data_IF_018103971471
#
_entry.id   IF_018103971471
#
_cell.length_a   1.000
_cell.length_b   1.000
_cell.length_c   1.000
_cell.angle_alpha   90.00
_cell.angle_beta   90.00
_cell.angle_gamma   90.00
#
_symmetry.space_group_name_H-M   'P 1'
#
loop_
_entity.id
_entity.type
_entity.pdbx_description
1 polymer ?
#
# COMPACT_ATOMS: atom_id res chain seq x y z
N UNK A 1 19.28 73.34 54.60
CA UNK A 1 19.21 74.26 53.83
C UNK A 1 17.94 74.53 52.94
N UNK A 2 17.10 76.03 53.51
CA UNK A 2 16.27 76.05 52.03
C UNK A 2 14.71 75.49 51.47
N UNK A 3 13.73 75.48 52.29
CA UNK A 3 12.55 76.50 52.41
C UNK A 3 12.26 76.85 50.91
N UNK A 4 10.83 76.22 51.15
CA UNK A 4 9.73 77.04 51.71
C UNK A 4 7.84 76.29 51.08
N UNK A 5 7.24 76.17 51.87
CA UNK A 5 5.68 77.16 52.15
C UNK A 5 4.81 77.22 51.09
N UNK A 6 3.63 77.01 50.58
CA UNK A 6 2.49 77.36 51.55
C UNK A 6 1.51 76.53 51.00
N UNK A 7 0.64 75.85 51.76
CA UNK A 7 -1.14 76.90 52.27
C UNK A 7 -1.98 75.59 51.87
N UNK A 8 -2.87 75.55 52.56
CA UNK A 8 -4.36 75.15 52.46
C UNK A 8 -5.23 75.90 51.44
N UNK A 9 -6.49 74.55 51.04
CA UNK A 9 -8.07 75.10 51.25
C UNK A 9 -9.22 74.44 50.92
N UNK A 10 -9.86 74.53 51.64
CA UNK A 10 -10.98 73.27 51.40
C UNK A 10 -11.83 73.45 50.83
N UNK A 11 -12.53 72.73 49.77
CA UNK A 11 -14.00 72.94 49.17
C UNK A 11 -14.56 71.78 49.60
N UNK A 12 -15.37 71.80 49.72
CA UNK A 12 -16.33 70.64 50.19
C UNK A 12 -17.19 70.30 48.66
N UNK A 13 -17.52 69.26 47.89
CA UNK A 13 -18.85 69.02 47.22
C UNK A 13 -19.03 67.52 47.19
N UNK A 14 -20.28 66.85 47.55
CA UNK A 14 -21.12 66.01 46.55
C UNK A 14 -20.89 64.45 46.65
N UNK A 15 -21.67 63.95 47.66
CA UNK A 15 -21.77 62.77 47.61
C UNK A 15 -22.68 62.44 46.26
N UNK A 16 -22.26 61.31 45.49
CA UNK A 16 -22.61 60.26 44.18
C UNK A 16 -22.62 59.05 44.43
N UNK A 17 -23.82 58.36 45.26
CA UNK A 17 -23.48 57.02 45.16
C UNK A 17 -23.68 56.12 43.99
N UNK A 18 -22.86 55.92 43.34
CA UNK A 18 -23.34 54.83 42.30
C UNK A 18 -22.74 53.24 42.51
N UNK A 19 -24.07 52.55 42.64
CA UNK A 19 -24.54 51.24 42.84
C UNK A 19 -24.01 50.45 41.60
N UNK A 20 -22.80 49.29 42.25
CA UNK A 20 -22.64 48.37 41.81
C UNK A 20 -23.23 47.14 41.17
N UNK A 21 -23.87 47.35 39.93
CA UNK A 21 -24.89 46.61 39.19
C UNK A 21 -23.90 45.10 39.20
N UNK A 22 -24.24 44.08 39.82
CA UNK A 22 -23.68 42.90 39.21
C UNK A 22 -23.95 42.06 38.39
N UNK A 23 -23.71 42.06 36.68
CA UNK A 23 -24.18 41.44 35.52
C UNK A 23 -23.72 40.42 36.46
N UNK A 24 -24.25 39.10 36.22
CA UNK A 24 -24.29 37.63 36.06
C UNK A 24 -24.05 37.34 34.79
N UNK A 25 -22.50 37.54 34.00
CA UNK A 25 -22.49 36.87 33.08
C UNK A 25 -23.03 35.09 32.85
N UNK A 26 -23.78 34.97 32.08
CA UNK A 26 -23.84 33.30 31.65
C UNK A 26 -23.00 32.46 31.25
N UNK A 27 -22.11 31.38 31.90
CA UNK A 27 -21.19 30.79 31.49
C UNK A 27 -21.58 29.96 30.48
N UNK A 28 -21.87 30.44 29.39
CA UNK A 28 -22.38 29.49 28.15
C UNK A 28 -20.93 28.51 28.22
N UNK A 29 -21.23 26.83 28.23
CA UNK A 29 -20.56 26.11 28.51
C UNK A 29 -20.26 25.79 26.67
N UNK A 30 -19.44 26.08 26.20
CA UNK A 30 -19.58 25.76 24.47
C UNK A 30 -18.83 24.24 25.34
N UNK A 31 -19.84 23.23 25.16
CA UNK A 31 -19.56 22.02 24.71
C UNK A 31 -18.78 21.50 23.54
N UNK A 32 -17.66 21.67 23.63
CA UNK A 32 -16.62 21.64 22.18
C UNK A 32 -17.21 20.01 21.76
N UNK A 33 -17.69 19.88 20.89
CA UNK A 33 -17.83 19.22 19.86
C UNK A 33 -17.06 18.39 19.66
N UNK A 34 -17.05 17.19 20.51
CA UNK A 34 -16.02 16.23 20.24
C UNK A 34 -15.44 15.74 18.91
N UNK A 35 -14.48 16.39 17.83
CA UNK A 35 -14.05 16.59 16.70
C UNK A 35 -14.11 15.10 16.18
N UNK A 36 -14.81 14.47 15.71
CA UNK A 36 -15.85 13.13 15.49
C UNK A 36 -14.21 12.52 14.86
N UNK A 37 -13.32 11.92 15.48
CA UNK A 37 -12.02 11.02 14.71
C UNK A 37 -12.81 10.43 13.50
N UNK A 38 -12.15 11.33 12.07
CA UNK A 38 -12.54 11.01 10.79
C UNK A 38 -11.84 8.92 10.92
N UNK A 39 -12.52 8.48 11.13
CA UNK A 39 -12.35 7.34 10.94
C UNK A 39 -12.24 6.83 9.05
N UNK A 40 -11.04 6.09 9.05
CA UNK A 40 -10.41 5.91 7.68
C UNK A 40 -11.63 4.86 6.79
N UNK A 41 -11.82 4.76 5.24
CA UNK A 41 -12.11 3.52 5.07
C UNK A 41 -10.92 2.36 4.74
N UNK A 42 -11.51 1.43 4.50
CA UNK A 42 -9.95 0.51 4.76
C UNK A 42 -11.04 -0.88 3.89
N UNK A 43 -10.49 -1.28 2.61
CA UNK A 43 -10.89 -2.83 1.46
C UNK A 43 -9.97 -3.41 1.60
N UNK A 44 -10.45 -4.67 1.69
CA UNK A 44 -10.27 -5.93 1.27
C UNK A 44 -10.23 -6.27 0.25
N UNK A 45 -9.36 -6.91 -0.78
CA UNK A 45 -9.60 -7.99 -2.00
C UNK A 45 -9.52 -9.26 -1.75
N UNK A 46 -10.46 -9.92 -1.69
CA UNK A 46 -10.36 -11.64 -1.83
C UNK A 46 -9.79 -12.40 -2.83
N UNK A 47 -10.01 -14.02 -2.40
CA UNK A 47 -10.62 -14.62 -3.49
C UNK A 47 -12.02 -15.19 -3.46
N UNK A 48 -12.53 -15.10 -4.34
CA UNK A 48 -14.00 -16.08 -4.70
C UNK A 48 -14.26 -17.41 -4.90
N UNK A 49 -13.31 -17.86 -4.70
CA UNK A 49 -13.40 -19.23 -5.70
C UNK A 49 -14.20 -20.54 -4.53
N UNK A 50 -15.06 -20.96 -4.90
CA UNK A 50 -16.03 -22.06 -4.61
C UNK A 50 -15.76 -22.33 -3.24
N UNK A 51 -16.13 -22.52 -2.36
CA UNK A 51 -16.06 -22.94 -0.61
C UNK A 51 -15.09 -21.87 -0.12
N UNK A 52 -14.82 -20.42 -0.55
CA UNK A 52 -14.16 -19.85 0.41
C UNK A 52 -14.97 -18.87 0.96
N UNK A 53 -16.14 -18.91 0.88
CA UNK A 53 -17.07 -18.18 1.45
C UNK A 53 -17.04 -16.53 1.11
N UNK A 54 -15.94 -16.38 0.62
CA UNK A 54 -16.05 -14.60 0.12
C UNK A 54 -17.20 -14.21 -1.22
N UNK A 55 -17.51 -13.18 -1.13
CA UNK A 55 -18.27 -12.55 -2.16
C UNK A 55 -18.15 -11.34 -3.25
N UNK A 56 -16.71 -11.04 -2.75
CA UNK A 56 -15.87 -9.71 -3.71
C UNK A 56 -14.94 -9.07 -2.39
N UNK A 57 -15.27 -7.97 -2.84
CA UNK A 57 -14.56 -6.34 -2.21
C UNK A 57 -15.21 -6.39 -0.74
N UNK A 58 -14.50 -6.51 0.72
CA UNK A 58 -14.93 -5.96 1.64
C UNK A 58 -14.57 -4.48 1.81
N UNK A 59 -15.21 -3.94 2.66
CA UNK A 59 -14.71 -2.52 3.79
C UNK A 59 -15.06 -2.42 4.90
N UNK A 60 -14.27 -1.88 5.81
CA UNK A 60 -14.47 -1.64 7.04
C UNK A 60 -14.09 -0.02 7.39
N UNK A 61 -13.98 0.76 8.99
CA UNK A 61 -13.91 1.51 9.31
C UNK A 61 -12.56 1.51 10.05
N UNK A 62 -11.56 2.40 10.01
CA UNK A 62 -10.70 1.89 10.64
C UNK A 62 -10.27 3.39 11.53
N UNK A 63 -9.69 3.40 12.88
CA UNK A 63 -9.87 4.50 13.75
C UNK A 63 -8.03 5.01 13.78
N UNK A 64 -7.57 5.71 12.98
CA UNK A 64 -6.21 6.16 13.25
C UNK A 64 -5.27 6.44 14.53
N UNK A 65 -6.27 6.81 15.48
CA UNK A 65 -6.11 6.70 17.08
C UNK A 65 -5.68 5.42 17.51
N UNK A 66 -6.92 4.70 17.78
CA UNK A 66 -6.89 3.33 18.34
C UNK A 66 -6.54 2.04 17.56
N UNK A 67 -6.19 2.57 16.10
CA UNK A 67 -6.43 1.20 15.47
C UNK A 67 -7.53 -0.10 15.14
N UNK A 68 -8.60 0.67 16.06
CA UNK A 68 -9.83 -0.38 15.75
C UNK A 68 -10.42 -0.52 14.51
N UNK A 69 -11.17 -1.67 14.18
CA UNK A 69 -11.65 -2.01 12.85
C UNK A 69 -12.94 -1.82 12.79
N UNK A 70 -14.03 -1.45 12.22
CA UNK A 70 -15.11 -1.93 12.15
C UNK A 70 -15.69 -3.38 11.80
N UNK A 71 -16.39 -4.42 12.11
CA UNK A 71 -17.00 -5.25 11.13
C UNK A 71 -16.95 -4.88 9.40
N UNK A 72 -16.60 -6.04 9.10
CA UNK A 72 -16.38 -6.12 7.46
C UNK A 72 -17.78 -6.51 6.86
N UNK A 73 -17.78 -5.39 5.80
CA UNK A 73 -18.86 -5.24 5.45
C UNK A 73 -18.76 -5.75 3.90
N UNK A 74 -19.58 -6.48 3.14
CA UNK A 74 -19.75 -6.29 1.67
C UNK A 74 -19.65 -4.89 1.06
N UNK A 75 -18.50 -4.30 0.42
CA UNK A 75 -18.47 -3.12 -0.69
C UNK A 75 -18.82 -3.54 -1.78
N UNK A 76 -18.22 -4.57 -2.93
CA UNK A 76 -18.63 -4.98 -4.12
C UNK A 76 -19.02 -6.58 -4.49
N UNK A 77 -19.71 -6.96 -4.83
CA UNK A 77 -19.74 -8.03 -5.19
C UNK A 77 -18.48 -8.37 -7.00
N UNK A 78 -17.77 -9.11 -6.73
CA UNK A 78 -17.21 -9.17 -8.00
C UNK A 78 -16.22 -10.48 -7.89
N UNK A 79 -15.61 -11.14 -9.07
CA UNK A 79 -15.18 -12.70 -8.94
C UNK A 79 -13.93 -12.03 -8.78
N UNK A 80 -12.70 -12.37 -7.99
CA UNK A 80 -11.40 -12.43 -7.85
C UNK A 80 -10.67 -11.40 -7.49
N UNK A 81 -11.29 -10.26 -6.72
CA UNK A 81 -10.75 -8.60 -6.80
C UNK A 81 -9.52 -9.16 -5.87
N UNK A 82 -8.40 -9.61 -6.24
CA UNK A 82 -7.19 -10.41 -5.66
C UNK A 82 -5.76 -9.07 -4.86
N UNK A 83 -5.82 -8.38 -5.74
CA UNK A 83 -5.15 -6.38 -5.71
C UNK A 83 -6.21 -5.47 -6.09
N UNK A 84 -6.26 -4.69 -5.07
CA UNK A 84 -6.64 -3.44 -4.91
C UNK A 84 -5.95 -2.08 -5.52
N UNK A 85 -6.11 -1.21 -5.97
CA UNK A 85 -5.38 0.41 -6.17
C UNK A 85 -5.95 1.42 -6.43
N UNK A 86 -5.71 2.24 -5.16
CA UNK A 86 -6.25 4.08 -5.70
C UNK A 86 -6.14 4.73 -6.51
N UNK A 87 -7.26 5.53 -6.89
CA UNK A 87 -6.46 6.73 -7.77
C UNK A 87 -5.78 7.88 -6.88
N UNK A 88 -5.12 8.41 -7.20
CA UNK A 88 -4.69 9.28 -6.43
C UNK A 88 -5.28 10.54 -6.09
N UNK A 89 -6.01 11.18 -6.68
CA UNK A 89 -6.92 12.36 -6.26
C UNK A 89 -8.31 11.82 -6.19
N UNK A 90 -8.61 11.02 -7.01
CA UNK A 90 -10.25 10.92 -7.45
C UNK A 90 -10.82 10.02 -6.14
N UNK A 91 -11.92 9.86 -5.94
CA UNK A 91 -12.89 8.97 -5.23
C UNK A 91 -12.93 7.01 -6.46
N UNK A 92 -11.76 6.82 -6.60
CA UNK A 92 -11.89 5.63 -7.71
C UNK A 92 -11.20 4.60 -6.93
N UNK A 93 -11.61 3.69 -6.77
CA UNK A 93 -10.74 2.62 -6.53
C UNK A 93 -10.49 1.04 -7.83
N UNK A 94 -9.39 0.92 -8.22
CA UNK A 94 -9.19 -0.09 -9.05
C UNK A 94 -9.20 -1.27 -8.03
N UNK A 95 -9.81 -2.57 -9.64
CA UNK A 95 -9.53 -4.14 -9.20
C UNK A 95 -9.55 -4.93 -9.83
N UNK A 96 -7.98 -6.11 -9.83
CA UNK A 96 -8.45 -7.11 -10.45
C UNK A 96 -8.66 -7.75 -10.28
N UNK A 97 -9.70 -8.45 -11.84
CA UNK A 97 -10.58 -9.69 -11.92
C UNK A 97 -9.25 -11.24 -11.89
N UNK A 98 -8.73 -11.62 -10.90
CA UNK A 98 -7.49 -12.80 -11.36
C UNK A 98 -8.33 -13.94 -11.94
N UNK A 99 -8.08 -13.80 -13.31
CA UNK A 99 -9.44 -15.41 -14.06
C UNK A 99 -8.23 -15.54 -15.08
N UNK A 100 -8.96 -16.77 -15.75
CA UNK A 100 -8.16 -16.50 -17.02
C UNK A 100 -8.70 -15.93 -18.34
N UNK A 101 -7.13 -15.52 -19.08
CA UNK A 101 -7.40 -14.77 -20.11
C UNK A 101 -8.42 -14.57 -21.00
N UNK A 102 -9.78 -15.16 -21.05
CA UNK A 102 -10.70 -14.81 -21.54
C UNK A 102 -11.96 -13.99 -20.66
N UNK A 103 -11.17 -13.93 -19.54
CA UNK A 103 -12.18 -13.05 -18.36
C UNK A 103 -11.59 -12.32 -17.26
N UNK A 104 -9.91 -12.53 -18.04
CA UNK A 104 -9.31 -11.08 -16.69
C UNK A 104 -9.50 -10.32 -17.40
N UNK A 105 -9.77 -9.13 -16.04
CA UNK A 105 -10.41 -7.94 -16.20
C UNK A 105 -9.46 -6.60 -15.30
N UNK A 106 -9.70 -5.90 -15.26
CA UNK A 106 -9.68 -4.30 -14.66
C UNK A 106 -10.52 -3.86 -14.25
N UNK A 107 -10.96 -3.62 -13.27
CA UNK A 107 -12.08 -2.82 -13.29
C UNK A 107 -12.25 -1.50 -12.25
N UNK A 108 -12.65 -0.54 -12.44
CA UNK A 108 -12.82 0.76 -11.71
C UNK A 108 -13.94 1.17 -10.95
N UNK A 109 -14.34 1.30 -9.83
CA UNK A 109 -15.46 1.19 -9.15
C UNK A 109 -15.19 3.09 -8.39
N UNK A 110 -16.42 3.23 -8.57
CA UNK A 110 -16.46 5.00 -8.02
C UNK A 110 -17.20 4.18 -6.17
N UNK A 111 -16.10 4.94 -5.59
CA UNK A 111 -16.37 5.08 -4.01
C UNK A 111 -17.13 6.02 -3.84
N UNK A 112 -18.13 5.52 -3.01
CA UNK A 112 -18.93 6.17 -1.63
C UNK A 112 -17.81 6.38 -0.36
N UNK A 113 -17.34 8.04 -0.39
CA UNK A 113 -16.56 7.79 1.16
C UNK A 113 -17.42 7.88 2.00
N UNK A 114 -18.69 8.64 1.93
CA UNK A 114 -19.74 8.15 3.30
C UNK A 114 -20.37 6.60 4.01
N UNK A 115 -19.66 5.86 2.61
CA UNK A 115 -20.43 4.11 3.31
C UNK A 115 -19.35 3.27 2.52
N UNK A 116 -18.19 3.57 1.91
CA UNK A 116 -17.39 2.78 1.39
C UNK A 116 -17.70 1.53 0.59
N UNK A 117 -19.20 1.77 -0.12
CA UNK A 117 -19.46 0.80 -0.72
C UNK A 117 -18.77 1.69 -2.29
N UNK A 118 -19.00 0.41 -3.40
CA UNK A 118 -18.34 0.82 -4.69
C UNK A 118 -20.00 0.42 -5.96
N UNK A 119 -19.67 0.97 -6.68
CA UNK A 119 -20.64 0.79 -7.90
C UNK A 119 -19.51 1.13 -9.00
N UNK A 120 -19.62 0.16 -9.88
CA UNK A 120 -18.82 -0.35 -10.88
C UNK A 120 -18.98 0.99 -12.27
N UNK A 121 -18.00 1.74 -12.47
CA UNK A 121 -17.53 2.87 -13.25
C UNK A 121 -17.58 1.98 -14.98
N UNK A 122 -16.94 1.47 -14.74
CA UNK A 122 -16.52 0.85 -16.11
C UNK A 122 -15.55 -0.29 -15.83
N UNK A 123 -14.83 -1.46 -16.48
CA UNK A 123 -14.11 -2.43 -16.77
C UNK A 123 -13.07 -2.60 -18.16
N UNK A 124 -12.14 -3.35 -18.11
CA UNK A 124 -11.32 -3.36 -19.67
C UNK A 124 -10.73 -4.62 -19.25
N UNK A 125 -10.59 -5.47 -20.48
CA UNK A 125 -9.73 -6.82 -20.56
C UNK A 125 -8.23 -6.29 -19.86
N UNK A 126 -7.69 -7.03 -19.11
CA UNK A 126 -6.33 -6.97 -18.56
C UNK A 126 -5.00 -7.39 -19.70
N UNK A 127 -5.73 -7.66 -20.88
CA UNK A 127 -4.65 -8.11 -22.10
C UNK A 127 -3.95 -9.25 -21.87
N UNK A 128 -4.01 -10.13 -20.52
CA UNK A 128 -3.25 -11.63 -20.54
C UNK A 128 -3.95 -12.38 -19.97
N UNK A 129 -3.29 -12.58 -18.66
CA UNK A 129 -4.24 -13.77 -17.99
C UNK A 129 -3.81 -13.69 -16.21
N UNK A 130 -4.53 -13.94 -15.21
CA UNK A 130 -4.39 -13.58 -13.94
C UNK A 130 -3.58 -12.57 -13.68
N UNK A 131 -4.21 -11.18 -13.66
CA UNK A 131 -3.76 -10.12 -13.15
C UNK A 131 -3.66 -10.36 -11.77
N UNK A 132 -2.89 -9.96 -11.64
CA UNK A 132 -2.40 -10.22 -9.92
C UNK A 132 -1.74 -8.90 -9.43
N UNK A 133 -1.98 -8.17 -9.57
CA UNK A 133 -1.09 -6.66 -9.35
C UNK A 133 -1.59 -5.47 -9.78
N UNK A 134 -1.77 -4.40 -9.25
CA UNK A 134 -1.80 -2.92 -9.70
C UNK A 134 -1.10 -2.29 -9.41
N UNK A 135 -1.04 -1.01 -10.22
CA UNK A 135 -0.53 0.43 -9.83
C UNK A 135 -0.89 1.60 -10.57
N UNK A 136 -1.49 3.00 -9.83
CA UNK A 136 -1.66 3.56 -10.53
C UNK A 136 -0.27 4.68 -10.53
N UNK A 137 0.01 5.54 -11.53
CA UNK A 137 0.77 6.47 -11.79
C UNK A 137 0.76 7.88 -10.80
N UNK A 138 1.25 8.30 -10.54
CA UNK A 138 1.11 9.55 -9.24
C UNK A 138 0.39 10.94 -10.28
N UNK A 139 0.32 10.84 -11.74
CA UNK A 139 -0.51 11.65 -11.91
C UNK A 139 -1.94 11.67 -12.08
N UNK A 140 -2.27 10.21 -12.15
CA UNK A 140 -3.69 9.96 -11.95
C UNK A 140 -3.96 9.44 -13.89
N UNK A 141 -3.01 8.98 -14.91
CA UNK A 141 -3.52 9.07 -15.74
C UNK A 141 -3.27 7.72 -16.62
N UNK A 142 -2.95 6.58 -16.12
CA UNK A 142 -2.69 5.20 -16.28
C UNK A 142 -2.58 4.35 -15.23
N UNK A 143 -3.38 3.28 -15.30
CA UNK A 143 -3.02 2.48 -14.39
C UNK A 143 -2.46 1.11 -15.44
N UNK A 144 -1.52 0.72 -14.54
CA UNK A 144 -0.37 -0.52 -14.82
C UNK A 144 -0.94 -1.54 -14.01
N UNK A 145 -0.66 -2.73 -14.60
CA UNK A 145 -1.09 -4.02 -13.80
C UNK A 145 0.21 -5.51 -14.69
N UNK A 146 0.15 -6.34 -13.42
CA UNK A 146 0.85 -7.21 -14.39
C UNK A 146 -0.01 -8.69 -14.04
N UNK A 147 0.34 -9.55 -15.06
CA UNK A 147 -0.82 -10.80 -15.69
C UNK A 147 0.46 -11.78 -15.56
N UNK A 148 0.13 -12.55 -13.63
CA UNK A 148 1.26 -13.72 -13.37
C UNK A 148 0.80 -14.55 -14.37
N UNK A 149 -0.05 -14.99 -15.03
CA UNK A 149 -1.17 -16.19 -15.72
C UNK A 149 -0.28 -16.11 -17.18
N UNK A 150 -0.30 -15.08 -17.59
CA UNK A 150 0.16 -14.98 -19.24
C UNK A 150 2.58 -14.51 -19.09
N UNK A 151 2.61 -14.04 -17.97
CA UNK A 151 3.53 -13.21 -18.10
C UNK A 151 3.82 -12.19 -18.86
N UNK A 152 2.94 -10.92 -18.60
CA UNK A 152 2.80 -9.84 -19.37
C UNK A 152 2.51 -8.77 -18.10
N UNK A 153 2.84 -7.40 -18.84
CA UNK A 153 2.16 -6.00 -18.40
C UNK A 153 1.35 -5.31 -19.49
N UNK A 154 0.66 -4.62 -18.67
CA UNK A 154 -0.55 -3.80 -19.05
C UNK A 154 -0.38 -2.33 -18.52
N UNK A 155 -0.71 -1.24 -19.40
CA UNK A 155 -0.61 0.27 -19.01
C UNK A 155 -2.24 0.01 -19.69
N UNK A 156 -3.03 1.06 -19.00
CA UNK A 156 -4.29 1.98 -19.09
C UNK A 156 -4.31 2.81 -19.07
N UNK A 157 -4.79 3.89 -20.45
CA UNK A 157 -5.15 5.30 -19.77
C UNK A 157 -6.24 5.44 -19.12
N UNK A 158 -6.35 6.30 -18.35
CA UNK A 158 -7.41 7.02 -17.87
C UNK A 158 -8.50 7.65 -18.46
N UNK A 159 -9.28 8.09 -17.99
CA UNK A 159 -10.29 9.26 -18.68
C UNK A 159 -10.06 10.33 -17.23
N UNK A 160 -10.87 11.45 -17.75
CA UNK A 160 -10.63 12.87 -16.35
C UNK A 160 -11.54 12.16 -15.01
N UNK A 161 -12.65 11.35 -15.44
CA UNK A 161 -13.28 10.82 -14.70
C UNK A 161 -12.86 9.77 -13.70
N UNK A 162 -11.63 9.11 -14.25
CA UNK A 162 -10.95 7.81 -13.58
C UNK A 162 -11.29 6.49 -13.92
N UNK A 163 -12.15 6.89 -14.74
CA UNK A 163 -12.63 5.26 -15.58
C UNK A 163 -11.50 4.99 -16.91
N UNK A 164 -11.35 3.60 -17.29
CA UNK A 164 -10.47 2.81 -17.80
C UNK A 164 -10.50 2.86 -19.60
N UNK A 165 -9.82 3.66 -19.75
CA UNK A 165 -9.95 3.54 -21.65
C UNK A 165 -9.37 2.29 -21.87
N UNK A 166 -10.17 1.64 -22.52
CA UNK A 166 -9.68 0.48 -23.67
C UNK A 166 -7.57 0.57 -23.77
N UNK A 167 -7.31 -0.72 -24.11
CA UNK A 167 -5.96 -0.71 -24.81
C UNK A 167 -6.54 -0.62 -26.46
N UNK A 168 -5.57 0.08 -27.19
CA UNK A 168 -5.95 0.69 -28.33
C UNK A 168 -4.75 -0.53 -29.08
N UNK A 169 -4.83 -1.55 -30.20
CA UNK A 169 -4.49 -2.17 -30.79
C UNK A 169 -3.65 -1.42 -31.84
N UNK A 170 -2.24 -1.77 -32.09
CA UNK A 170 -1.38 -1.02 -32.91
C UNK A 170 -0.98 0.76 -32.74
N UNK A 171 -1.47 1.30 -31.61
CA UNK A 171 -1.28 2.24 -31.15
C UNK A 171 -0.27 1.70 -30.33
N UNK A 172 2.03 2.33 -30.30
CA UNK A 172 2.53 1.98 -28.81
C UNK A 172 1.55 1.83 -27.54
N UNK A 173 1.40 1.22 -27.21
CA UNK A 173 0.28 1.25 -26.29
C UNK A 173 0.01 -0.04 -24.82
N UNK A 174 0.69 0.02 -24.37
CA UNK A 174 0.55 -0.28 -23.07
C UNK A 174 0.31 -1.87 -22.50
N UNK A 175 0.28 -2.83 -23.74
CA UNK A 175 0.63 -4.50 -23.22
C UNK A 175 2.01 -4.69 -23.79
N UNK A 176 3.32 -5.19 -23.41
CA UNK A 176 4.15 -6.06 -23.05
C UNK A 176 4.23 -7.43 -22.65
N UNK A 177 3.91 -8.50 -23.81
CA UNK A 177 4.60 -9.66 -23.38
C UNK A 177 6.12 -10.14 -22.97
N UNK A 178 6.60 -10.66 -21.81
CA UNK A 178 7.58 -11.04 -21.58
C UNK A 178 8.00 -12.28 -22.15
N UNK A 179 9.04 -12.81 -22.59
CA UNK A 179 9.41 -14.12 -22.88
C UNK A 179 10.73 -14.64 -22.04
N UNK A 180 10.96 -15.77 -21.95
CA UNK A 180 12.07 -16.39 -21.26
C UNK A 180 11.73 -17.38 -20.45
N UNK A 181 12.79 -17.95 -19.82
CA UNK A 181 12.33 -19.15 -18.09
C UNK A 181 13.33 -18.82 -17.39
N UNK A 182 13.54 -19.39 -16.19
CA UNK A 182 14.55 -20.35 -15.33
C UNK A 182 14.80 -20.93 -14.93
N UNK A 183 15.08 -21.20 -14.06
CA UNK A 183 15.91 -22.66 -13.17
C UNK A 183 15.06 -23.58 -12.73
N UNK A 184 13.49 -22.94 -12.09
CA UNK A 184 12.55 -24.05 -11.32
C UNK A 184 11.66 -24.31 -12.72
N UNK A 185 11.90 -25.54 -13.30
CA UNK A 185 11.04 -26.43 -13.93
C UNK A 185 9.64 -25.85 -14.20
N UNK A 186 9.04 -26.06 -12.79
CA UNK A 186 7.68 -25.69 -12.69
C UNK A 186 7.10 -24.56 -12.45
N UNK A 187 7.77 -23.40 -11.76
CA UNK A 187 7.36 -22.42 -11.32
C UNK A 187 8.52 -21.14 -12.21
N UNK A 188 9.24 -22.06 -13.11
CA UNK A 188 9.94 -20.41 -14.20
C UNK A 188 10.23 -21.14 -15.50
N UNK A 189 9.15 -22.11 -15.68
CA UNK A 189 8.64 -22.57 -17.13
C UNK A 189 8.88 -21.62 -18.12
N UNK A 190 8.25 -20.66 -17.56
CA UNK A 190 7.79 -19.30 -18.59
C UNK A 190 7.38 -17.77 -18.01
N UNK A 191 7.35 -16.80 -18.40
CA UNK A 191 7.41 -15.74 -17.31
C UNK A 191 6.23 -15.74 -16.57
N UNK A 192 6.56 -15.06 -15.29
CA UNK A 192 5.69 -14.92 -14.82
C UNK A 192 5.22 -13.32 -13.98
N UNK A 193 5.24 -12.39 -14.67
CA UNK A 193 5.23 -10.73 -14.15
C UNK A 193 3.94 -10.59 -12.80
N UNK A 194 4.76 -10.25 -11.58
CA UNK A 194 4.41 -10.68 -10.64
C UNK A 194 3.92 -8.90 -10.36
N UNK A 195 4.64 -8.21 -10.11
CA UNK A 195 4.31 -6.73 -9.72
C UNK A 195 4.44 -6.05 -10.59
N UNK A 196 4.19 -4.30 -11.21
CA UNK A 196 4.28 -3.52 -11.78
C UNK A 196 4.04 -2.23 -10.82
N UNK A 197 5.04 -1.37 -10.60
CA UNK A 197 4.81 -0.01 -9.85
C UNK A 197 5.60 0.81 -10.67
N UNK A 198 4.65 2.25 -11.03
CA UNK A 198 4.63 3.30 -11.06
C UNK A 198 6.15 4.26 -10.35
N UNK A 199 7.14 4.86 -10.63
CA UNK A 199 7.94 5.30 -10.08
C UNK A 199 7.54 6.49 -9.91
N UNK A 200 7.99 7.09 -8.95
CA UNK A 200 7.60 8.27 -8.82
C UNK A 200 7.88 9.67 -8.98
N UNK A 201 8.99 9.46 -10.13
CA UNK A 201 9.02 10.32 -11.12
C UNK A 201 8.65 10.52 -11.93
N UNK A 202 7.52 9.35 -12.48
CA UNK A 202 6.24 9.34 -13.53
C UNK A 202 7.18 9.11 -14.98
N UNK A 203 8.30 9.14 -15.16
CA UNK A 203 8.92 8.07 -16.55
C UNK A 203 9.22 6.69 -16.70
N UNK A 204 9.64 6.04 -15.45
CA UNK A 204 9.92 5.05 -15.30
C UNK A 204 8.70 3.97 -14.35
N UNK A 205 8.46 2.66 -14.78
CA UNK A 205 7.67 1.58 -14.05
C UNK A 205 8.18 0.51 -13.91
N UNK A 206 8.91 -0.13 -12.87
CA UNK A 206 9.32 -1.40 -12.36
C UNK A 206 8.65 -2.48 -12.09
N UNK A 207 8.89 -3.67 -12.93
CA UNK A 207 8.24 -4.84 -12.97
C UNK A 207 8.93 -5.74 -12.51
N UNK A 208 8.47 -7.16 -11.50
CA UNK A 208 9.20 -8.12 -11.13
C UNK A 208 8.67 -9.33 -11.91
N UNK A 209 9.46 -10.16 -12.81
CA UNK A 209 8.67 -11.40 -13.15
C UNK A 209 9.56 -12.53 -12.53
N UNK A 210 9.00 -12.94 -11.57
CA UNK A 210 9.53 -14.06 -10.94
C UNK A 210 9.81 -15.15 -11.74
N UNK A 211 9.00 -15.59 -13.23
CA UNK A 211 9.41 -16.59 -14.12
C UNK A 211 10.74 -16.67 -15.21
N UNK A 212 10.86 -15.33 -14.61
CA UNK A 212 12.42 -14.74 -15.32
C UNK A 212 13.65 -14.55 -14.92
N UNK A 213 13.62 -14.76 -13.38
CA UNK A 213 14.61 -13.97 -12.29
C UNK A 213 14.70 -12.65 -13.02
N UNK A 214 13.67 -11.44 -13.15
CA UNK A 214 14.23 -10.46 -13.80
C UNK A 214 13.43 -9.49 -12.95
N UNK A 215 14.52 -8.37 -12.54
CA UNK A 215 13.37 -7.02 -12.60
C UNK A 215 13.55 -6.03 -13.94
N UNK A 216 12.32 -6.00 -14.82
CA UNK A 216 12.53 -5.14 -15.75
C UNK A 216 11.99 -3.73 -15.37
N UNK A 217 12.70 -2.50 -16.09
CA UNK A 217 12.33 -1.31 -16.26
C UNK A 217 11.80 -1.01 -17.20
N UNK A 218 10.56 -0.52 -17.26
CA UNK A 218 10.00 -0.01 -18.44
C UNK A 218 9.93 1.72 -19.03
N UNK A 219 10.33 2.49 -19.76
CA UNK A 219 9.83 3.57 -19.99
C UNK A 219 8.39 3.59 -20.03
N UNK A 220 7.79 4.63 -19.25
CA UNK A 220 6.64 5.03 -18.94
C UNK A 220 6.19 6.57 -19.57
N UNK A 221 5.35 6.44 -20.43
CA UNK A 221 4.46 7.40 -20.77
C UNK A 221 2.90 7.88 -20.68
N UNK A 222 3.15 8.25 -19.18
CA UNK A 222 1.26 8.67 -18.60
C UNK A 222 0.28 9.47 -19.76
N UNK A 223 0.82 10.01 -20.31
CA UNK A 223 0.09 11.02 -21.34
C UNK A 223 -0.27 10.13 -22.51
N UNK A 224 0.30 9.18 -23.02
CA UNK A 224 0.43 8.57 -24.36
C UNK A 224 -0.23 7.14 -23.83
N UNK A 225 -0.54 6.75 -22.60
CA UNK A 225 -0.10 5.73 -21.82
C UNK A 225 0.34 4.27 -22.40
N UNK A 226 1.60 4.15 -22.45
CA UNK A 226 2.79 3.50 -23.14
C UNK A 226 3.60 3.10 -22.20
N UNK A 227 4.07 1.77 -22.23
CA UNK A 227 5.52 1.47 -21.77
C UNK A 227 6.12 0.47 -22.85
N UNK A 228 7.29 0.90 -22.48
CA UNK A 228 8.50 0.12 -23.37
C UNK A 228 9.56 -0.32 -22.73
N UNK A 229 10.18 -1.31 -22.87
CA UNK A 229 11.14 -2.49 -21.93
C UNK A 229 12.56 -0.88 -22.34
N UNK A 230 12.78 -0.78 -21.11
CA UNK A 230 14.11 0.23 -20.63
C UNK A 230 15.16 -0.80 -20.67
N UNK A 231 15.40 -1.48 -19.33
CA UNK A 231 16.46 -2.12 -19.12
C UNK A 231 15.83 -3.75 -18.22
N UNK A 232 16.48 -4.61 -18.12
CA UNK A 232 16.35 -5.98 -17.42
C UNK A 232 17.70 -5.91 -16.26
N UNK A 233 17.21 -6.66 -15.41
CA UNK A 233 18.34 -6.55 -14.67
C UNK A 233 18.05 -7.47 -13.49
N UNK A 234 19.00 -9.10 -13.62
CA UNK A 234 19.07 -10.03 -13.10
C UNK A 234 18.63 -10.21 -11.49
N UNK A 235 18.30 -11.06 -10.94
CA UNK A 235 18.33 -11.16 -9.64
C UNK A 235 18.66 -12.75 -9.50
N UNK A 236 19.08 -13.16 -7.92
CA UNK A 236 20.22 -14.52 -8.41
C UNK A 236 18.93 -15.57 -9.25
N UNK A 237 19.67 -16.75 -9.81
CA UNK A 237 18.89 -17.43 -10.61
C UNK A 237 17.68 -18.32 -9.59
N UNK A 238 16.69 -18.54 -9.33
CA UNK A 238 16.03 -18.94 -8.79
C UNK A 238 15.41 -18.80 -7.94
N UNK A 239 15.34 -16.91 -7.20
CA UNK A 239 14.95 -16.32 -6.54
C UNK A 239 13.73 -16.02 -6.46
N UNK A 240 13.02 -15.55 -8.27
CA UNK A 240 11.78 -15.08 -8.55
C UNK A 240 11.24 -14.02 -7.85
N UNK A 241 11.59 -13.00 -8.21
CA UNK A 241 11.71 -11.44 -8.10
C UNK A 241 9.76 -11.32 -7.84
N UNK A 242 9.15 -11.29 -7.27
CA UNK A 242 7.71 -10.93 -6.38
C UNK A 242 7.28 -9.39 -7.09
N UNK A 243 7.29 -8.95 -5.99
CA UNK A 243 6.66 -7.16 -5.81
C UNK A 243 8.24 -6.51 -5.23
N UNK A 244 7.75 -5.34 -5.90
CA UNK A 244 9.08 -4.35 -5.67
C UNK A 244 8.52 -2.79 -4.44
N UNK A 245 9.64 -2.49 -3.80
CA UNK A 245 9.44 -1.24 -2.74
C UNK A 245 10.18 -0.77 -3.01
N UNK A 246 9.72 0.79 -3.50
CA UNK A 246 10.61 2.16 -3.87
C UNK A 246 10.79 2.58 -2.59
N UNK A 247 11.95 3.10 -2.18
CA UNK A 247 12.04 3.78 -0.87
C UNK A 247 11.55 5.30 -1.45
N UNK A 248 10.75 6.24 -0.29
CA UNK A 248 10.24 7.30 -0.24
C UNK A 248 11.50 8.82 -1.01
N UNK A 249 12.38 8.36 -0.83
CA UNK A 249 13.74 9.20 -0.97
C UNK A 249 13.98 9.02 -2.49
N UNK A 250 13.13 8.32 -3.11
CA UNK A 250 13.64 8.05 -4.63
C UNK A 250 15.09 7.36 -5.05
N UNK A 251 16.02 7.31 -4.34
CA UNK A 251 17.41 6.78 -4.12
C UNK A 251 17.64 5.17 -3.81
N UNK A 252 16.82 4.16 -3.56
CA UNK A 252 16.97 3.21 -3.42
C UNK A 252 15.41 2.22 -3.85
N UNK A 253 15.59 0.71 -3.82
CA UNK A 253 14.33 0.17 -4.24
C UNK A 253 14.72 -1.62 -3.47
N UNK A 254 14.00 -2.13 -3.45
CA UNK A 254 13.71 -3.80 -2.39
C UNK A 254 12.92 -4.38 -3.03
N UNK A 255 13.57 -5.69 -3.62
CA UNK A 255 12.72 -7.22 -4.40
C UNK A 255 12.55 -8.18 -3.33
N UNK A 256 11.71 -8.12 -3.46
CA UNK A 256 10.94 -9.68 -2.33
C UNK A 256 11.01 -10.66 -3.42
N UNK A 257 11.98 -11.49 -3.29
CA UNK A 257 11.81 -12.62 -4.03
C UNK A 257 11.02 -14.15 -3.13
N UNK A 258 10.46 -15.01 -4.18
CA UNK A 258 9.51 -16.04 -3.44
C UNK A 258 9.50 -16.97 -3.18
N UNK A 259 10.58 -17.55 -3.77
CA UNK A 259 11.04 -19.05 -4.24
C UNK A 259 12.35 -18.92 -3.21
N UNK A 260 12.99 -18.36 -3.28
CA UNK A 260 14.12 -18.29 -2.16
C UNK A 260 14.51 -17.65 -1.05
N UNK A 261 13.33 -16.87 -0.30
CA UNK A 261 12.87 -16.40 0.68
C UNK A 261 13.92 -15.24 1.24
N UNK A 262 14.37 -14.46 0.48
CA UNK A 262 15.30 -13.46 0.46
C UNK A 262 14.54 -12.05 -0.07
N UNK A 263 15.22 -11.11 0.43
CA UNK A 263 15.14 -9.59 -0.29
C UNK A 263 15.82 -9.23 -0.46
N UNK A 264 16.45 -8.13 -1.82
CA UNK A 264 17.41 -7.50 -2.74
C UNK A 264 17.08 -6.30 -2.58
N UNK A 265 18.24 -5.98 -2.07
CA UNK A 265 18.20 -4.21 -2.50
C UNK A 265 19.36 -3.88 -3.51
N UNK A 266 19.13 -2.44 -3.74
CA UNK A 266 19.29 -1.58 -4.56
C UNK A 266 19.52 -0.34 -5.09
N UNK A 267 19.99 -0.12 -5.12
CA UNK A 267 20.52 1.68 -5.22
C UNK A 267 19.95 1.97 -6.56
N UNK A 268 18.74 2.74 -6.70
CA UNK A 268 17.83 3.24 -7.40
C UNK A 268 18.35 4.62 -8.30
N UNK A 269 18.90 4.54 -9.68
CA UNK A 269 19.01 6.14 -10.43
C UNK A 269 17.70 6.47 -11.01
N UNK A 270 16.74 7.23 -10.51
CA UNK A 270 15.75 7.66 -11.04
C UNK A 270 15.60 8.43 -12.46
N UNK A 271 17.00 9.17 -12.44
CA UNK A 271 17.19 9.45 -13.99
C UNK A 271 17.75 8.85 -14.91
N UNK A 272 18.49 7.48 -14.97
CA UNK A 272 18.77 6.69 -16.10
C UNK A 272 17.70 5.53 -15.79
N UNK A 273 16.86 4.99 -14.92
CA UNK A 273 16.37 4.49 -14.32
C UNK A 273 16.78 3.11 -14.60
N UNK A 274 18.01 2.84 -13.39
CA UNK A 274 18.72 1.64 -13.48
C UNK A 274 18.93 1.16 -11.91
N UNK A 275 19.16 -0.01 -11.83
CA UNK A 275 19.53 -0.76 -10.63
C UNK A 275 20.79 -1.16 -10.15
N UNK A 276 21.21 -0.86 -9.01
CA UNK A 276 22.72 -1.18 -9.19
C UNK A 276 22.46 -2.28 -7.58
N UNK A 277 22.77 -3.69 -7.75
CA UNK A 277 22.64 -4.25 -6.49
C UNK A 277 23.77 -3.83 -5.48
N UNK A 278 22.97 -4.16 -4.11
CA UNK A 278 23.74 -3.59 -2.74
C UNK A 278 23.96 -4.71 -1.67
N UNK A 279 22.63 -5.58 -1.89
CA UNK A 279 22.90 -6.42 -1.22
C UNK A 279 21.94 -7.65 -1.52
N UNK A 280 21.50 -9.03 -0.73
CA UNK A 280 20.41 -9.97 -0.35
C UNK A 280 20.64 -10.88 0.54
N UNK A 281 19.64 -10.38 1.46
CA UNK A 281 19.35 -11.23 2.66
C UNK A 281 18.42 -11.87 3.03
N UNK A 282 18.49 -12.70 3.95
CA UNK A 282 17.28 -13.89 4.08
C UNK A 282 15.93 -13.41 5.14
N UNK A 283 14.99 -13.26 4.79
CA UNK A 283 13.30 -13.12 5.21
C UNK A 283 13.45 -13.74 6.75
N UNK A 284 13.94 -14.94 6.99
CA UNK A 284 14.25 -15.81 7.69
C UNK A 284 15.31 -16.01 8.63
N UNK A 285 14.92 -15.87 10.37
CA UNK A 285 16.14 -16.20 11.25
C UNK A 285 16.78 -17.43 10.90
N UNK A 286 18.19 -17.58 10.77
CA UNK A 286 19.26 -18.11 10.52
C UNK A 286 19.07 -19.48 11.12
N UNK A 287 18.20 -19.66 12.26
CA UNK A 287 17.78 -20.89 12.95
C UNK A 287 16.81 -21.80 12.19
N UNK A 288 15.93 -20.97 10.91
CA UNK A 288 14.99 -21.78 10.64
C UNK A 288 15.21 -23.01 9.63
N UNK A 289 15.76 -24.02 9.37
CA UNK A 289 16.15 -25.17 8.59
C UNK A 289 15.23 -25.48 7.53
N UNK A 290 14.15 -25.64 8.29
CA UNK A 290 13.41 -26.71 7.48
C UNK A 290 12.59 -25.26 6.40
N UNK A 291 12.32 -24.99 5.42
CA UNK A 291 11.61 -24.03 4.90
C UNK A 291 10.73 -24.83 3.86
N UNK A 292 10.38 -26.40 3.81
CA UNK A 292 9.36 -27.34 2.89
C UNK A 292 8.27 -26.06 2.53
N UNK A 293 7.47 -26.12 1.50
CA UNK A 293 6.29 -25.00 0.93
C UNK A 293 6.41 -23.50 1.89
N UNK A 294 7.33 -22.96 2.31
CA UNK A 294 7.83 -21.23 2.46
C UNK A 294 8.03 -21.03 1.03
N UNK A 295 7.56 -19.22 1.12
CA UNK A 295 7.49 -18.49 0.08
C UNK A 295 7.12 -17.06 0.88
N UNK A 296 7.96 -16.03 0.37
CA UNK A 296 7.66 -14.63 0.37
C UNK A 296 6.49 -14.52 -0.13
N UNK A 297 5.79 -13.07 0.16
CA UNK A 297 4.83 -12.39 -0.49
C UNK A 297 4.64 -11.07 -0.93
N UNK A 298 4.60 -10.35 0.31
CA UNK A 298 4.42 -8.59 0.30
C UNK A 298 5.76 -7.61 0.89
N UNK A 299 5.97 -7.18 0.14
CA UNK A 299 7.02 -6.00 0.82
C UNK A 299 6.74 -4.45 0.93
N UNK A 300 7.24 -3.93 1.85
CA UNK A 300 6.79 -2.25 2.16
C UNK A 300 7.62 -1.97 3.33
N UNK A 301 7.89 -0.74 2.67
CA UNK A 301 8.99 0.54 3.43
C UNK A 301 7.95 1.38 3.88
N UNK A 302 8.28 1.79 5.16
CA UNK A 302 7.72 2.32 6.25
C UNK A 302 7.94 3.72 5.41
N UNK A 303 6.41 4.23 5.41
CA UNK A 303 6.76 6.01 4.83
C UNK A 303 7.98 7.02 5.78
N UNK A 304 8.45 7.02 6.65
CA UNK A 304 9.50 7.42 7.69
C UNK A 304 10.77 7.07 6.27
N UNK A 305 10.92 5.91 5.83
CA UNK A 305 11.99 5.44 5.40
C UNK A 305 13.16 4.84 5.79
N UNK A 306 12.80 4.81 7.63
CA UNK A 306 13.38 4.11 8.54
C UNK A 306 13.59 2.64 8.20
N UNK A 307 12.25 1.77 7.54
CA UNK A 307 12.35 0.53 8.23
C UNK A 307 11.48 -0.70 6.56
N UNK A 308 11.72 -1.14 6.33
CA UNK A 308 11.48 -1.80 5.33
C UNK A 308 10.63 -3.62 6.42
N UNK A 309 9.58 -3.67 5.64
CA UNK A 309 8.67 -5.58 5.67
C UNK A 309 8.69 -6.24 4.95
N UNK A 310 8.29 -7.62 5.25
CA UNK A 310 8.17 -8.49 4.23
C UNK A 310 7.96 -9.58 4.82
N UNK A 311 6.82 -10.29 4.15
CA UNK A 311 5.77 -11.13 4.44
C UNK A 311 6.60 -13.07 4.13
N UNK A 312 6.15 -13.48 4.80
CA UNK A 312 6.85 -15.01 4.81
C UNK A 312 5.55 -15.75 4.85
N UNK A 313 5.05 -16.60 3.49
CA UNK A 313 3.95 -17.49 3.71
C UNK A 313 4.25 -18.69 3.98
N UNK A 314 3.43 -19.86 5.13
CA UNK A 314 3.73 -20.78 5.52
C UNK A 314 4.89 -21.06 6.76
N UNK A 315 5.71 -20.09 7.15
CA UNK A 315 6.55 -19.46 8.47
C UNK A 315 5.64 -18.52 8.95
N UNK A 316 4.65 -17.88 8.26
CA UNK A 316 3.39 -16.98 8.69
C UNK A 316 3.70 -15.93 9.61
N UNK A 317 4.86 -14.81 9.20
CA UNK A 317 5.41 -13.82 9.92
C UNK A 317 5.75 -12.77 8.88
N UNK A 318 6.12 -11.63 9.55
CA UNK A 318 6.26 -10.31 9.05
C UNK A 318 8.38 -10.52 9.40
N UNK A 319 8.83 -10.49 8.48
CA UNK A 319 10.60 -9.84 8.63
C UNK A 319 10.57 -8.79 8.67
N UNK A 320 11.64 -7.91 9.60
CA UNK A 320 11.57 -6.93 10.18
C UNK A 320 13.55 -6.25 9.44
N UNK A 321 13.41 -5.44 9.10
CA UNK A 321 14.81 -4.43 8.92
C UNK A 321 14.65 -2.94 9.00
N UNK A 322 15.91 -2.85 9.63
CA UNK A 322 16.39 -1.41 9.44
C UNK A 322 17.08 -1.26 8.17
N UNK A 323 16.81 0.07 7.54
CA UNK A 323 17.61 0.75 6.61
C UNK A 323 18.21 1.74 6.64
N UNK A 324 19.55 1.31 6.28
CA UNK A 324 20.89 2.48 6.32
C UNK A 324 20.08 3.81 5.60
N UNK A 325 20.21 5.41 6.04
CA UNK A 325 19.47 6.32 5.33
C UNK A 325 21.03 6.49 4.34
N UNK A 326 21.76 6.45 4.29
CA UNK A 326 23.15 6.33 3.60
C UNK A 326 23.01 5.64 2.09
N UNK A 327 23.45 4.55 2.97
CA UNK A 327 23.65 3.40 1.46
C UNK A 327 22.11 2.59 1.28
N UNK A 328 21.36 2.47 1.65
CA UNK A 328 20.40 2.04 1.75
C UNK A 328 19.88 0.74 1.86
N UNK A 329 21.23 -0.22 2.33
CA UNK A 329 21.66 -0.81 3.08
C UNK A 329 20.94 -1.57 3.82
N UNK A 330 20.18 -2.83 4.19
CA UNK A 330 19.06 -3.16 5.08
C UNK A 330 19.88 -4.10 6.72
N UNK A 331 19.42 -3.91 7.54
CA UNK A 331 20.02 -4.79 9.07
C UNK A 331 18.93 -5.50 8.98
N UNK A 332 18.84 -6.82 9.18
CA UNK A 332 17.91 -8.08 9.75
C UNK A 332 17.58 -7.78 11.26
N UNK A 333 16.33 -7.27 11.56
CA UNK A 333 16.02 -7.13 12.85
C UNK A 333 15.72 -8.77 13.87
N UNK A 334 14.30 -8.84 12.97
CA UNK A 334 13.36 -9.99 13.32
C UNK A 334 12.31 -10.98 12.60
N UNK A 335 11.48 -11.32 13.02
CA UNK A 335 10.72 -11.49 12.78
C UNK A 335 9.16 -12.10 13.73
N UNK A 336 8.16 -11.17 13.05
CA UNK A 336 6.92 -10.96 14.03
C UNK A 336 5.73 -12.08 13.46
N UNK A 337 5.09 -13.41 13.94
CA UNK A 337 4.31 -14.21 13.52
C UNK A 337 3.35 -13.38 13.49
N UNK A 338 2.29 -13.41 12.59
CA UNK A 338 1.32 -12.57 12.15
C UNK A 338 -0.26 -12.80 12.50
N UNK A 339 -0.01 -14.22 13.64
CA UNK A 339 -1.50 -14.69 14.32
C UNK A 339 -2.40 -14.92 13.25
N UNK A 340 -2.24 -15.35 12.10
CA UNK A 340 -3.26 -15.71 11.12
C UNK A 340 -1.85 -16.89 10.41
N UNK A 341 -2.66 -17.42 9.38
CA UNK A 341 -1.75 -18.20 8.05
C UNK A 341 -1.94 -17.35 6.58
N UNK A 342 -0.34 -17.63 5.87
CA UNK A 342 -0.15 -17.33 4.38
C UNK A 342 -0.50 -15.95 4.63
N UNK A 343 0.11 -14.94 4.87
CA UNK A 343 0.47 -13.51 4.78
C UNK A 343 0.17 -13.20 3.80
N UNK A 344 -0.49 -12.97 2.51
CA UNK A 344 -0.18 -12.69 1.23
C UNK A 344 -0.11 -11.22 0.68
N UNK A 345 -0.81 -10.10 1.79
CA UNK A 345 -0.65 -9.03 2.12
C UNK A 345 -0.38 -8.64 3.19
N UNK A 346 0.48 -7.05 3.50
CA UNK A 346 0.34 -6.46 4.49
C UNK A 346 0.31 -4.93 4.49
N UNK A 347 -0.26 -4.32 4.90
CA UNK A 347 -0.28 -2.79 4.54
C UNK A 347 0.18 -2.26 5.61
N UNK A 348 1.28 -1.41 5.40
CA UNK A 348 1.10 0.28 6.46
C UNK A 348 -0.22 1.49 6.65
N UNK A 349 -0.57 1.56 7.49
CA UNK A 349 -1.66 2.61 7.59
C UNK A 349 -0.67 4.06 6.86
N UNK A 350 -1.41 4.90 6.51
CA UNK A 350 -1.08 6.21 5.90
C UNK A 350 -0.26 7.20 7.05
N UNK A 351 -0.49 7.27 8.14
CA UNK A 351 0.51 7.47 9.37
C UNK A 351 2.22 7.13 9.54
N UNK A 352 2.24 5.67 9.46
CA UNK A 352 2.98 4.78 9.48
C UNK A 352 2.86 4.50 11.22
N UNK A 353 1.82 4.45 11.91
CA UNK A 353 2.06 3.95 13.31
C UNK A 353 1.46 2.98 13.21
N UNK A 354 0.43 1.96 11.91
CA UNK A 354 -0.10 0.42 12.29
C UNK A 354 0.44 -0.52 11.04
N UNK A 355 0.64 -1.44 11.42
CA UNK A 355 0.37 -2.57 10.20
C UNK A 355 -0.51 -3.54 10.15
N UNK A 356 -1.54 -3.75 9.35
CA UNK A 356 -2.51 -4.77 8.74
C UNK A 356 -2.09 -6.19 7.77
N UNK A 357 -1.89 -7.09 8.81
CA UNK A 357 -1.55 -8.38 8.03
C UNK A 357 -2.57 -9.31 7.61
N UNK A 358 -3.04 -9.47 6.22
CA UNK A 358 -4.17 -10.79 5.63
C UNK A 358 -3.58 -11.65 5.67
N UNK A 359 -3.88 -12.48 6.69
CA UNK A 359 -3.69 -14.18 6.56
C UNK A 359 -4.85 -14.71 5.37
N UNK A 360 -4.39 -15.50 4.46
CA UNK A 360 -5.55 -15.72 3.53
C UNK A 360 -6.10 -17.19 3.53
N UNK A 361 -5.36 -18.15 4.31
CA UNK A 361 -6.00 -18.94 4.64
C UNK A 361 -6.40 -19.79 5.79
N UNK A 362 -6.36 -18.18 6.85
CA UNK A 362 -7.41 -18.31 8.17
C UNK A 362 -7.87 -17.40 8.67
N UNK A 363 -8.62 -16.47 7.08
CA UNK A 363 -9.51 -15.59 7.14
C UNK A 363 -9.56 -14.65 7.80
N UNK A 364 -8.41 -14.01 8.32
CA UNK A 364 -8.03 -13.05 9.18
C UNK A 364 -7.32 -11.72 9.31
N UNK A 365 -7.61 -10.48 9.41
CA UNK A 365 -6.75 -9.29 9.27
C UNK A 365 -6.01 -9.21 11.14
N UNK A 366 -4.86 -8.98 11.03
CA UNK A 366 -4.45 -9.09 12.23
C UNK A 366 -3.62 -7.48 12.51
N UNK A 367 -3.61 -6.79 13.19
CA UNK A 367 -3.31 -5.53 13.41
C UNK A 367 -1.80 -5.18 14.35
N UNK A 368 -1.05 -4.69 14.17
CA UNK A 368 0.34 -4.05 14.84
C UNK A 368 0.11 -2.34 15.08
N UNK A 369 0.89 -2.51 16.18
CA UNK A 369 0.84 -1.25 16.28
C UNK A 369 2.70 -1.06 16.02
N UNK A 370 3.54 -0.12 15.38
CA UNK A 370 4.58 -0.29 14.80
C UNK A 370 5.25 0.02 15.83
N UNK A 371 6.45 0.00 16.57
CA UNK A 371 7.09 1.03 17.14
C UNK A 371 8.08 1.81 16.62
N UNK A 372 7.81 3.24 16.70
CA UNK A 372 8.25 4.38 16.23
C UNK A 372 9.92 4.44 16.38
N UNK A 373 10.64 3.68 17.29
CA UNK A 373 12.11 3.96 17.34
C UNK A 373 12.54 2.23 17.09
N UNK A 374 12.29 1.57 16.96
CA UNK A 374 12.90 0.25 16.50
C UNK A 374 12.40 -0.54 15.47
N UNK A 375 11.24 0.10 14.50
CA UNK A 375 10.44 -0.62 13.73
C UNK A 375 9.95 -2.24 13.96
N UNK A 376 9.89 -2.68 15.56
CA UNK A 376 9.18 -3.88 16.06
C UNK A 376 7.65 -3.32 15.93
N UNK A 377 7.00 -4.95 15.66
CA UNK A 377 5.40 -4.89 15.53
C UNK A 377 5.18 -5.37 16.54
N UNK A 378 3.72 -4.75 17.45
CA UNK A 378 3.48 -5.10 18.71
C UNK A 378 1.71 -5.26 18.33
N UNK A 379 1.72 -6.72 18.56
CA UNK A 379 0.16 -7.37 18.20
C UNK A 379 -0.68 -6.54 19.04
N UNK A 380 -1.70 -6.20 18.39
CA UNK A 380 -3.18 -5.62 19.24
C UNK A 380 -4.08 -6.59 20.29
N UNK A 381 -3.90 -7.94 19.62
CA UNK A 381 -4.82 -8.77 20.64
C UNK A 381 -6.18 -9.21 19.50
N UNK A 382 -6.85 -8.67 19.01
CA UNK A 382 -8.01 -9.31 18.42
C UNK A 382 -7.59 -9.59 16.90
N UNK A 383 -8.28 -10.04 16.50
CA UNK A 383 -8.19 -10.65 14.73
C UNK A 383 -9.26 -10.50 14.17
N UNK A 384 -9.64 -9.78 12.88
CA UNK A 384 -11.02 -9.39 12.01
C UNK A 384 -10.63 -10.09 10.98
N UNK A 385 -12.27 -10.95 11.34
CA UNK A 385 -12.60 -11.69 10.21
C UNK A 385 -13.03 -11.67 8.76
N UNK A 386 -12.17 -11.77 8.32
CA UNK A 386 -12.55 -11.33 6.76
C UNK A 386 -12.71 -12.67 5.42
N UNK A 387 -13.42 -13.03 4.37
CA UNK A 387 -13.23 -14.21 4.24
C UNK A 387 -11.95 -14.30 3.10
N UNK A 388 -10.92 -15.57 2.93
CA UNK A 388 -10.37 -15.02 2.38
C UNK A 388 -9.11 -13.98 1.67
N UNK A 389 -8.28 -13.22 2.87
CA UNK A 389 -8.02 -11.66 2.33
C UNK A 389 -6.84 -11.79 1.83
N UNK A 390 -6.58 -11.33 0.69
CA UNK A 390 -5.05 -11.00 0.13
C UNK A 390 -4.85 -9.78 -0.25
N UNK A 391 -5.31 -8.66 -0.17
CA UNK A 391 -5.33 -7.43 -0.41
C UNK A 391 -5.91 -6.53 0.91
N UNK A 392 -5.10 -5.46 1.08
CA UNK A 392 -5.55 -4.84 1.99
C UNK A 392 -5.44 -3.27 1.42
N UNK A 393 -6.39 -1.82 1.30
CA UNK A 393 -6.31 -0.73 0.84
C UNK A 393 -6.94 0.15 1.51
N UNK A 394 -6.06 1.11 2.49
CA UNK A 394 -6.14 2.47 2.93
C UNK A 394 -6.72 3.51 1.87
N UNK A 395 -7.85 3.82 2.43
CA UNK A 395 -8.22 5.64 1.56
C UNK A 395 -7.41 6.25 2.06
N UNK A 396 -6.52 7.27 1.93
CA UNK A 396 -6.58 8.38 2.09
C UNK A 396 -7.20 8.99 2.53
N UNK A 397 -6.84 10.32 3.72
CA UNK A 397 -7.53 11.14 4.44
C UNK A 397 -8.15 12.03 3.41
N UNK A 398 -8.82 12.66 3.23
CA UNK A 398 -9.50 13.71 2.36
C UNK A 398 -8.16 15.25 3.31
#
# INVERSE_FOLDING_TARGET
MQTSIAVSHWRSLAIACLGVSAWLLPYTAETCAAQVPRSRLVWFGTYTNEGTGAGGIYVSRFDPITGQLTAPKLAATTENPSFLALHPTLPVLYAVSEMAANKSQILAWRIDEATGQLALANQQASAGAGPCYLSVDRSGRVVLAANYGSGSVVCLGLNNDGSLRPVVPGSPGGFLQHAGSSLHKQRQAGPHAHSIDAASEGRFAVACDLGLDQILIHALDPAAATLKLHRAVAVQPGAGPRHFALHPNSRFGYAINELDLTVTAFAWDAQAGTLAHLQTLSTLPAHVADRTGFSTAEIVVHPAGKYLYASNRGHDSIAIYTIDKTSGKLTFVGVEPIHGKSPRHFVIDPSGAFLLAAGQTSDTISLFKIDQATGGLVFTGPVLKVPTPVCICFYPSP
#
